data_IF_179154508390
#
_entry.id   IF_179154508390
#
_cell.length_a   1.000
_cell.length_b   1.000
_cell.length_c   1.000
_cell.angle_alpha   90.00
_cell.angle_beta   90.00
_cell.angle_gamma   90.00
#
_symmetry.space_group_name_H-M   'P 1'
#
loop_
_entity.id
_entity.type
_entity.pdbx_description
1 polymer ?
#
# COMPACT_ATOMS: atom_id res chain seq x y z
N UNK A 1 -31.29 32.29 -2.37
CA UNK A 1 -31.63 33.76 -3.71
C UNK A 1 -29.78 33.78 -4.32
N UNK A 2 -30.12 33.45 -5.09
CA UNK A 2 -28.85 33.87 -6.74
C UNK A 2 -29.64 34.62 -7.19
N UNK A 3 -27.86 35.68 -7.68
CA UNK A 3 -28.01 37.13 -8.11
C UNK A 3 -28.51 36.79 -9.66
N UNK A 4 -28.78 37.72 -10.37
CA UNK A 4 -28.66 37.55 -11.97
C UNK A 4 -27.51 37.78 -12.41
N UNK A 5 -27.21 36.63 -12.97
CA UNK A 5 -25.91 36.20 -13.54
C UNK A 5 -25.28 37.41 -14.89
N UNK A 6 -24.21 37.81 -14.08
CA UNK A 6 -23.87 38.85 -14.76
C UNK A 6 -23.24 38.97 -16.50
N UNK A 7 -23.52 37.81 -16.95
CA UNK A 7 -22.96 37.31 -18.55
C UNK A 7 -23.46 38.11 -19.45
N UNK A 8 -22.86 39.30 -20.31
CA UNK A 8 -23.13 39.61 -21.53
C UNK A 8 -23.87 38.62 -22.22
N UNK A 9 -24.76 38.53 -23.37
CA UNK A 9 -25.63 38.17 -23.86
C UNK A 9 -24.46 37.59 -24.87
N UNK A 10 -24.70 36.36 -25.45
CA UNK A 10 -23.59 36.44 -26.47
C UNK A 10 -23.60 36.89 -27.84
N UNK A 11 -23.05 37.83 -28.37
CA UNK A 11 -22.92 38.15 -29.62
C UNK A 11 -22.42 37.55 -30.57
N UNK A 12 -22.98 38.17 -31.85
CA UNK A 12 -23.25 37.25 -33.15
C UNK A 12 -21.65 36.35 -33.84
N UNK A 13 -20.50 36.90 -33.57
CA UNK A 13 -19.31 36.26 -33.49
C UNK A 13 -18.86 35.48 -32.10
N UNK A 14 -19.73 35.36 -31.10
CA UNK A 14 -18.50 34.59 -29.73
C UNK A 14 -19.35 32.95 -30.30
N UNK A 15 -18.50 32.07 -30.65
CA UNK A 15 -18.45 30.57 -30.40
C UNK A 15 -18.89 30.19 -29.56
N UNK A 16 -20.36 29.09 -29.37
CA UNK A 16 -20.30 29.24 -27.80
C UNK A 16 -19.63 28.21 -26.95
N UNK A 17 -18.59 27.51 -27.96
CA UNK A 17 -18.45 26.54 -27.29
C UNK A 17 -16.67 26.63 -27.93
N UNK A 18 -15.87 27.43 -27.54
CA UNK A 18 -14.51 27.04 -27.50
C UNK A 18 -14.27 25.50 -27.17
N UNK A 19 -13.10 25.02 -28.55
CA UNK A 19 -12.79 23.63 -27.54
C UNK A 19 -11.88 23.69 -26.70
N UNK A 20 -12.71 22.48 -26.36
CA UNK A 20 -12.23 22.13 -24.63
C UNK A 20 -10.66 22.12 -24.69
N UNK A 21 -10.01 22.25 -23.67
CA UNK A 21 -8.32 22.11 -24.16
C UNK A 21 -7.84 20.65 -24.27
N UNK A 22 -6.89 20.58 -25.06
CA UNK A 22 -6.57 19.02 -25.56
C UNK A 22 -5.93 18.79 -24.36
N UNK A 23 -6.76 17.39 -23.71
CA UNK A 23 -6.45 16.61 -22.56
C UNK A 23 -4.72 16.06 -22.53
N UNK A 24 -4.48 16.62 -21.78
CA UNK A 24 -2.99 16.41 -21.71
C UNK A 24 -2.85 15.01 -21.69
N UNK A 25 -2.12 14.47 -22.66
CA UNK A 25 -1.08 13.44 -22.93
C UNK A 25 -0.40 12.88 -21.00
N UNK A 26 -0.54 11.92 -20.82
CA UNK A 26 0.14 11.39 -20.08
C UNK A 26 1.62 11.14 -20.11
N UNK A 27 2.22 11.87 -19.50
CA UNK A 27 4.18 11.50 -19.69
C UNK A 27 3.87 10.04 -19.67
N UNK A 28 5.26 9.88 -20.96
CA UNK A 28 5.79 8.49 -21.02
C UNK A 28 6.25 7.75 -19.91
N UNK A 29 6.56 8.07 -18.84
CA UNK A 29 7.28 7.79 -17.69
C UNK A 29 6.13 6.77 -16.99
N UNK A 30 4.59 7.64 -17.06
CA UNK A 30 3.78 7.14 -15.98
C UNK A 30 3.04 6.21 -16.78
N UNK A 31 3.30 5.84 -17.73
CA UNK A 31 2.96 4.45 -18.87
C UNK A 31 3.01 2.82 -17.83
N UNK A 32 4.18 2.88 -17.38
CA UNK A 32 4.82 1.87 -16.45
C UNK A 32 4.67 1.80 -15.24
N UNK A 33 3.78 2.63 -14.40
CA UNK A 33 3.11 2.85 -13.09
C UNK A 33 2.48 1.92 -12.73
N UNK A 34 1.56 1.16 -13.68
CA UNK A 34 0.20 0.21 -13.45
C UNK A 34 1.30 -1.55 -12.92
N UNK A 35 1.94 -1.11 -13.90
CA UNK A 35 2.81 -2.67 -13.99
C UNK A 35 3.85 -2.84 -13.16
N UNK A 36 4.21 -1.75 -12.48
CA UNK A 36 4.57 -2.02 -10.97
C UNK A 36 3.84 -2.30 -9.86
N UNK A 37 2.90 -2.17 -9.99
CA UNK A 37 1.88 -2.89 -8.98
C UNK A 37 1.18 -3.63 -9.29
N UNK A 38 1.48 -4.68 -10.50
CA UNK A 38 0.90 -5.30 -10.72
C UNK A 38 1.88 -6.43 -10.61
N UNK A 39 2.91 -6.43 -11.08
CA UNK A 39 4.40 -6.73 -10.36
C UNK A 39 4.33 -7.17 -8.65
N UNK A 40 4.14 -6.33 -8.17
CA UNK A 40 3.80 -5.66 -6.76
C UNK A 40 2.66 -7.34 -6.29
N UNK A 41 1.50 -7.31 -7.18
CA UNK A 41 0.72 -8.38 -6.68
C UNK A 41 1.14 -10.00 -6.94
N UNK A 42 2.24 -9.66 -7.97
CA UNK A 42 2.66 -10.99 -8.10
C UNK A 42 3.46 -11.51 -6.77
N UNK A 43 4.32 -10.51 -6.30
CA UNK A 43 5.44 -10.97 -5.63
C UNK A 43 4.40 -11.06 -4.43
N UNK A 44 3.29 -10.74 -3.56
CA UNK A 44 2.57 -10.96 -2.71
C UNK A 44 1.80 -12.12 -2.70
N UNK A 45 1.40 -12.77 -3.97
CA UNK A 45 0.86 -14.15 -4.36
C UNK A 45 2.38 -15.30 -4.35
N UNK A 46 3.36 -14.87 -4.97
CA UNK A 46 4.78 -15.70 -4.40
C UNK A 46 4.68 -15.84 -3.17
N UNK A 47 4.85 -14.77 -2.10
CA UNK A 47 4.96 -14.82 -0.59
C UNK A 47 3.97 -15.52 0.59
N UNK A 48 2.91 -15.23 -0.36
CA UNK A 48 2.05 -16.16 0.43
C UNK A 48 1.92 -17.88 0.03
N UNK A 49 2.62 -17.79 -1.32
CA UNK A 49 2.48 -19.97 -1.70
C UNK A 49 3.49 -20.07 -1.14
N UNK A 50 4.49 -19.42 -0.42
CA UNK A 50 5.95 -19.76 -0.11
C UNK A 50 5.02 -19.88 1.13
N UNK A 51 4.74 -19.14 2.14
CA UNK A 51 4.27 -19.04 3.64
C UNK A 51 3.47 -20.21 3.61
N UNK A 52 2.32 -20.63 2.85
CA UNK A 52 1.21 -21.66 3.19
C UNK A 52 2.17 -23.08 3.08
N UNK A 53 3.40 -23.63 2.26
CA UNK A 53 4.02 -24.38 2.33
C UNK A 53 4.59 -24.72 3.47
N UNK A 54 4.89 -23.56 3.98
CA UNK A 54 5.86 -23.57 5.54
C UNK A 54 4.53 -23.86 6.76
N UNK A 55 3.64 -23.42 6.66
CA UNK A 55 2.46 -23.76 7.89
C UNK A 55 2.15 -24.83 7.05
N UNK A 56 1.78 -25.89 5.95
CA UNK A 56 1.34 -26.90 5.66
C UNK A 56 2.57 -28.24 6.24
N UNK A 57 3.89 -27.92 6.17
CA UNK A 57 4.48 -28.63 6.40
C UNK A 57 5.00 -28.91 7.59
N UNK A 58 5.13 -30.32 8.29
CA UNK A 58 5.54 -29.98 9.73
C UNK A 58 6.64 -29.33 10.34
N UNK A 59 8.00 -29.79 9.23
CA UNK A 59 8.98 -29.17 9.79
C UNK A 59 9.15 -27.44 9.70
N UNK A 60 7.87 -27.10 9.04
CA UNK A 60 7.60 -25.77 8.76
C UNK A 60 6.36 -24.79 9.82
N UNK A 61 6.12 -25.53 10.57
CA UNK A 61 5.56 -25.55 11.85
C UNK A 61 5.95 -25.45 12.84
N UNK A 62 7.48 -26.68 12.52
CA UNK A 62 8.04 -26.48 13.92
C UNK A 62 9.36 -25.25 13.82
N UNK A 63 9.57 -24.79 13.25
CA UNK A 63 10.54 -23.32 13.03
C UNK A 63 9.55 -22.06 12.85
N UNK A 64 8.24 -22.13 12.91
CA UNK A 64 7.38 -21.32 13.29
C UNK A 64 7.36 -21.38 15.04
N UNK A 65 6.95 -22.45 15.66
CA UNK A 65 7.21 -22.66 16.92
C UNK A 65 8.08 -21.95 17.09
N UNK A 66 9.73 -22.62 16.94
CA UNK A 66 10.99 -22.00 17.67
C UNK A 66 10.54 -20.61 17.81
N UNK A 67 10.56 -19.53 16.24
CA UNK A 67 10.78 -18.48 16.15
C UNK A 67 9.56 -17.18 17.26
N UNK A 68 8.64 -18.52 17.81
CA UNK A 68 7.88 -17.39 18.68
C UNK A 68 7.98 -18.00 20.32
N UNK A 69 8.79 -18.77 20.21
CA UNK A 69 9.85 -19.29 21.68
C UNK A 69 10.80 -18.30 21.63
N UNK A 70 11.58 -18.39 20.70
CA UNK A 70 12.74 -16.87 20.78
C UNK A 70 12.39 -16.18 21.10
N UNK A 71 11.12 -15.23 20.62
CA UNK A 71 10.34 -13.96 20.80
C UNK A 71 9.92 -13.82 22.48
N UNK A 72 10.76 -14.48 23.02
CA UNK A 72 9.89 -14.69 24.48
C UNK A 72 8.42 -15.19 25.00
N UNK A 73 7.93 -15.27 23.99
CA UNK A 73 6.55 -16.29 24.50
C UNK A 73 6.50 -17.67 24.86
N UNK A 74 6.33 -17.43 26.48
CA UNK A 74 6.43 -18.84 27.41
C UNK A 74 5.37 -19.55 27.44
N UNK A 75 4.08 -18.67 27.36
CA UNK A 75 2.83 -19.75 27.34
C UNK A 75 2.42 -19.37 26.05
N UNK A 76 1.34 -20.36 26.17
CA UNK A 76 0.02 -21.04 24.76
C UNK A 76 0.75 -20.67 23.38
N UNK A 77 2.13 -21.31 23.27
CA UNK A 77 2.69 -20.91 21.60
C UNK A 77 2.05 -21.29 20.49
N UNK A 78 0.98 -22.17 21.12
CA UNK A 78 0.03 -22.99 19.75
C UNK A 78 -1.02 -21.77 19.35
N UNK A 79 -1.28 -21.23 20.22
CA UNK A 79 -2.20 -20.18 19.97
C UNK A 79 -1.86 -18.66 19.07
N UNK A 80 -0.72 -18.82 19.50
CA UNK A 80 0.01 -17.32 19.34
C UNK A 80 0.43 -17.41 18.16
N UNK A 81 1.31 -18.75 17.60
CA UNK A 81 1.50 -19.31 16.35
C UNK A 81 0.32 -19.34 14.95
N UNK A 82 -1.25 -19.65 15.37
CA UNK A 82 -2.21 -19.55 14.83
C UNK A 82 -2.76 -18.32 14.71
N UNK A 83 -2.83 -17.29 15.39
CA UNK A 83 -2.73 -15.85 15.29
C UNK A 83 -1.94 -15.19 14.60
N UNK A 84 -0.83 -15.63 14.68
CA UNK A 84 -0.27 -14.96 13.43
C UNK A 84 0.51 -15.79 12.40
N UNK A 85 -0.11 -16.70 12.02
CA UNK A 85 -0.42 -17.62 10.47
C UNK A 85 -1.45 -16.68 10.31
N UNK A 86 -2.67 -16.47 10.72
CA UNK A 86 -4.15 -15.98 10.07
C UNK A 86 -3.53 -14.46 10.17
N UNK A 87 -2.89 -13.57 10.36
CA UNK A 87 -2.36 -12.01 10.64
C UNK A 87 -1.38 -12.00 8.91
N UNK A 88 -0.91 -13.09 9.30
CA UNK A 88 0.22 -12.87 7.96
C UNK A 88 -0.90 -13.09 7.26
N UNK A 89 -1.71 -14.35 6.83
CA UNK A 89 -2.15 -14.23 5.51
C UNK A 89 -3.40 -13.66 5.38
N UNK A 90 -4.08 -12.62 5.88
CA UNK A 90 -4.40 -12.02 6.12
C UNK A 90 -3.90 -10.49 5.15
N UNK A 91 -2.61 -10.15 5.80
CA UNK A 91 -1.87 -9.04 5.22
C UNK A 91 -1.51 -9.40 4.03
N UNK A 92 -1.24 -10.27 3.57
CA UNK A 92 -0.42 -10.38 2.37
C UNK A 92 -1.57 -10.81 1.58
N UNK A 93 -2.56 -11.20 1.22
CA UNK A 93 -3.96 -11.35 0.55
C UNK A 93 -4.17 -9.87 0.45
N UNK A 94 -4.51 -8.97 1.72
CA UNK A 94 -4.97 -7.59 1.60
C UNK A 94 -3.86 -6.51 1.00
N UNK A 95 -2.63 -6.91 0.99
CA UNK A 95 -1.82 -6.27 0.07
C UNK A 95 -1.61 -6.64 -1.41
N UNK A 96 -1.62 -8.06 -1.73
CA UNK A 96 -1.82 -8.57 -3.07
C UNK A 96 -2.96 -7.98 -4.28
N UNK A 97 -4.53 -7.98 -3.27
CA UNK A 97 -5.70 -7.14 -3.41
C UNK A 97 -5.45 -6.21 -3.84
N UNK A 98 -4.72 -4.73 -2.77
CA UNK A 98 -4.04 -3.31 -2.80
C UNK A 98 -3.45 -2.99 -4.69
N UNK A 99 -2.60 -4.08 -4.46
CA UNK A 99 -1.63 -3.88 -5.30
C UNK A 99 -2.49 -3.99 -6.74
N UNK A 100 -3.25 -5.06 -7.03
CA UNK A 100 -3.87 -5.34 -7.95
C UNK A 100 -5.01 -4.75 -8.66
N UNK A 101 -5.46 -4.04 -7.35
CA UNK A 101 -6.57 -2.98 -7.24
C UNK A 101 -6.06 -1.35 -8.23
N UNK A 102 -4.79 -1.65 -7.79
CA UNK A 102 -3.80 -0.30 -8.13
C UNK A 102 -3.27 -0.35 -9.58
N UNK A 103 -3.49 -1.72 -9.93
CA UNK A 103 -2.77 -1.94 -11.49
C UNK A 103 -3.91 -1.85 -12.29
N UNK A 104 -5.31 -2.53 -11.80
CA UNK A 104 -6.55 -2.19 -12.85
C UNK A 104 -7.09 -1.05 -13.01
N UNK A 105 -6.89 -0.57 -11.60
CA UNK A 105 -7.51 0.81 -11.63
C UNK A 105 -6.81 2.03 -12.31
N UNK A 106 -5.28 1.60 -11.99
CA UNK A 106 -5.07 2.73 -13.10
C UNK A 106 -4.64 2.61 -14.72
N UNK A 107 -4.32 1.59 -15.01
CA UNK A 107 -4.96 0.93 -16.19
C UNK A 107 -6.40 1.84 -16.80
N UNK A 108 -7.01 1.94 -16.01
CA UNK A 108 -8.33 2.09 -16.72
C UNK A 108 -8.61 3.45 -16.15
N UNK A 109 -7.94 3.85 -15.80
CA UNK A 109 -8.06 5.52 -15.23
C UNK A 109 -9.35 5.85 -14.01
N UNK A 110 -9.36 4.63 -13.36
CA UNK A 110 -10.39 5.04 -12.76
C UNK A 110 -9.67 5.67 -11.01
N UNK A 111 -10.72 6.19 -9.98
CA UNK A 111 -9.83 7.13 -8.77
C UNK A 111 -9.59 6.29 -7.54
N UNK A 112 -10.41 5.02 -7.81
CA UNK A 112 -9.84 3.53 -6.77
C UNK A 112 -9.05 3.60 -7.08
N UNK A 113 -8.02 2.97 -8.07
CA UNK A 113 -7.06 2.59 -8.36
C UNK A 113 -5.93 3.94 -8.09
N UNK A 114 -5.85 4.77 -8.00
CA UNK A 114 -5.11 6.02 -7.46
C UNK A 114 -5.51 5.76 -5.93
N UNK A 115 -6.09 5.80 -5.38
CA UNK A 115 -6.20 5.49 -3.83
C UNK A 115 -5.51 4.18 -3.12
N UNK A 116 -5.82 3.20 -4.28
CA UNK A 116 -4.99 2.02 -3.68
C UNK A 116 -3.40 2.12 -3.96
N UNK A 117 -2.64 2.66 -4.82
CA UNK A 117 -1.64 2.97 -5.43
C UNK A 117 -1.21 3.96 -4.09
N UNK A 118 -1.73 5.05 -3.71
CA UNK A 118 -1.56 6.09 -2.94
C UNK A 118 -1.21 5.24 -1.48
N UNK A 119 -2.14 4.14 -1.09
CA UNK A 119 -2.18 3.41 -0.02
C UNK A 119 -1.36 2.75 0.18
N UNK A 120 -0.60 1.67 -1.04
CA UNK A 120 0.57 1.14 -1.03
C UNK A 120 1.64 1.83 -0.62
N UNK A 121 1.93 3.14 -1.42
CA UNK A 121 3.16 4.09 -1.44
C UNK A 121 3.26 4.28 -0.21
N UNK A 122 2.93 4.50 0.94
CA UNK A 122 2.28 5.17 2.02
C UNK A 122 2.81 4.17 3.23
N UNK A 123 1.94 3.03 2.81
CA UNK A 123 2.62 1.66 3.20
C UNK A 123 3.88 1.34 3.22
N UNK A 124 4.55 1.31 2.16
CA UNK A 124 6.17 0.80 1.86
C UNK A 124 6.95 2.04 2.52
N UNK A 125 6.25 3.66 2.51
CA UNK A 125 7.05 4.81 2.78
C UNK A 125 7.44 4.35 4.30
N UNK A 126 6.08 4.11 5.38
CA UNK A 126 6.16 3.85 6.89
C UNK A 126 7.45 3.01 7.31
N UNK A 127 7.40 1.54 6.22
CA UNK A 127 8.07 0.21 6.42
C UNK A 127 9.74 0.73 6.22
N UNK A 128 9.93 1.51 5.16
CA UNK A 128 11.44 1.90 4.40
C UNK A 128 11.69 2.76 5.33
N UNK A 129 11.22 3.77 5.50
CA UNK A 129 11.89 5.53 6.09
C UNK A 129 11.13 5.13 7.70
N UNK A 130 9.68 5.20 7.84
CA UNK A 130 8.89 5.31 9.41
C UNK A 130 9.30 4.33 10.23
N UNK A 131 9.99 2.86 10.21
CA UNK A 131 9.95 2.20 11.00
C UNK A 131 11.58 2.22 11.19
N UNK A 132 12.55 2.45 10.60
CA UNK A 132 13.80 2.39 10.77
C UNK A 132 14.23 3.82 11.74
N UNK A 133 13.55 5.08 11.36
CA UNK A 133 13.41 6.07 11.94
C UNK A 133 13.37 6.06 13.44
N UNK A 134 11.72 5.31 13.47
CA UNK A 134 11.45 5.05 14.99
C UNK A 134 12.04 4.42 15.63
N UNK A 135 12.69 3.17 15.07
CA UNK A 135 13.69 2.87 15.95
C UNK A 135 15.18 3.07 16.23
N UNK A 136 15.81 4.35 15.62
CA UNK A 136 16.36 5.03 16.00
C UNK A 136 16.41 6.21 17.16
N UNK A 137 15.03 6.69 17.15
CA UNK A 137 14.36 7.48 18.26
C UNK A 137 14.28 6.83 19.36
N UNK A 138 13.78 5.67 19.29
CA UNK A 138 13.32 5.13 20.73
C UNK A 138 14.71 4.01 21.53
N UNK A 139 15.85 4.23 20.76
CA UNK A 139 17.32 4.32 21.45
C UNK A 139 17.58 4.99 22.32
N UNK A 140 17.95 4.54 23.64
CA UNK A 140 17.89 4.85 24.76
C UNK A 140 19.32 5.90 24.64
N UNK A 141 19.85 5.59 23.72
CA UNK A 141 21.56 6.90 23.25
C UNK A 141 20.87 7.80 22.22
N UNK A 142 19.98 7.69 21.62
CA UNK A 142 19.33 8.78 21.07
C UNK A 142 18.69 9.47 21.83
N UNK A 143 17.92 9.51 22.68
CA UNK A 143 16.83 10.17 23.60
C UNK A 143 17.65 10.50 24.52
N UNK A 144 18.93 10.19 24.96
CA UNK A 144 19.42 10.67 25.75
C UNK A 144 20.45 11.94 25.50
N UNK A 145 21.31 11.83 24.11
CA UNK A 145 21.75 12.71 23.56
C UNK A 145 21.06 13.96 22.96
N UNK A 146 19.23 13.92 23.02
CA UNK A 146 18.59 14.90 22.56
C UNK A 146 17.94 15.42 23.96
N UNK A 147 18.86 14.99 25.06
CA UNK A 147 17.66 15.15 26.53
C UNK A 147 16.10 14.63 26.92
N UNK A 148 16.09 13.80 26.31
CA UNK A 148 14.57 12.63 26.65
C UNK A 148 14.98 11.73 27.31
N UNK A 149 14.34 11.62 28.70
CA UNK A 149 14.79 10.66 29.45
C UNK A 149 14.27 9.28 28.76
#
# INVERSE_FOLDING_TARGET
MTGPSTRPPPGAGSQPFDPAPPKTAPPSGLRWLPFIFGAGAVFWLVQLAQFAAVVAAPAGRDQLRQAVLSAGVKSDVSTFVWVEVALVFFFVVAAACLHATAYFGLRKHRPWGWIAAVIVAAAWSLILLGIPVLYVLVRTSTRRAYGIP
#
